data_IF_934322146973
#
_entry.id   IF_934322146973
#
_cell.length_a   1.000
_cell.length_b   1.000
_cell.length_c   1.000
_cell.angle_alpha   90.00
_cell.angle_beta   90.00
_cell.angle_gamma   90.00
#
_symmetry.space_group_name_H-M   'P 1'
#
loop_
_entity.id
_entity.type
_entity.pdbx_description
1 polymer ?
#
# COMPACT_ATOMS: atom_id res chain seq x y z
N UNK A 1 -2.20 -20.70 18.79
CA UNK A 1 -2.36 -20.68 17.75
C UNK A 1 -3.89 -20.20 17.86
N UNK A 2 -3.93 -19.12 17.57
CA UNK A 2 -5.71 -18.37 17.84
C UNK A 2 -6.35 -18.76 16.92
N UNK A 3 -7.46 -19.66 16.61
CA UNK A 3 -8.07 -19.79 16.02
C UNK A 3 -9.00 -18.65 15.15
N UNK A 4 -8.26 -18.05 13.96
CA UNK A 4 -8.77 -17.10 13.30
C UNK A 4 -9.88 -17.42 12.84
N UNK A 5 -10.97 -16.70 12.91
CA UNK A 5 -12.24 -16.69 12.83
C UNK A 5 -12.23 -15.84 11.17
N UNK A 6 -11.99 -16.81 10.25
CA UNK A 6 -11.81 -16.65 8.74
C UNK A 6 -13.20 -16.50 8.17
N UNK A 7 -13.71 -15.60 7.80
CA UNK A 7 -15.67 -15.53 7.44
C UNK A 7 -15.42 -16.63 6.12
N UNK A 8 -16.22 -17.05 5.99
CA UNK A 8 -17.02 -17.94 5.09
C UNK A 8 -16.17 -17.75 3.33
N UNK A 9 -16.28 -16.56 3.20
CA UNK A 9 -15.31 -16.38 2.05
C UNK A 9 -13.92 -16.75 1.65
N UNK A 10 -13.16 -16.47 3.13
CA UNK A 10 -12.01 -16.76 3.32
C UNK A 10 -11.40 -17.84 2.95
N UNK A 11 -12.24 -18.81 3.69
CA UNK A 11 -12.61 -20.25 3.86
C UNK A 11 -12.34 -20.71 2.34
N UNK A 12 -12.88 -20.00 1.89
CA UNK A 12 -13.21 -20.51 -0.02
C UNK A 12 -12.12 -20.19 -0.89
N UNK A 13 -11.85 -19.01 -0.25
CA UNK A 13 -10.34 -18.53 -1.38
C UNK A 13 -9.67 -19.03 -0.71
N UNK A 14 -9.30 -19.69 0.68
CA UNK A 14 -8.25 -20.23 0.89
C UNK A 14 -8.54 -22.07 0.56
N UNK A 15 -8.72 -22.33 0.14
CA UNK A 15 -9.44 -24.05 0.08
C UNK A 15 -8.18 -24.23 -1.19
N UNK A 16 -8.27 -23.51 -2.75
CA UNK A 16 -7.01 -23.92 -3.48
C UNK A 16 -6.21 -24.14 -3.02
N UNK A 17 -5.62 -22.88 -1.80
CA UNK A 17 -4.11 -22.43 -1.86
C UNK A 17 -3.56 -23.39 -0.42
N UNK A 18 -4.79 -23.86 0.75
CA UNK A 18 -4.66 -24.72 1.48
C UNK A 18 -4.79 -23.72 2.87
N UNK A 19 -3.89 -22.06 2.80
CA UNK A 19 -4.06 -21.25 3.91
C UNK A 19 -4.50 -20.06 3.14
N UNK A 20 -4.76 -19.15 4.01
CA UNK A 20 -5.67 -17.68 3.68
C UNK A 20 -3.68 -16.91 3.33
N UNK A 21 -3.02 -17.75 3.93
CA UNK A 21 -1.42 -16.86 4.29
C UNK A 21 -0.86 -16.99 2.49
N UNK A 22 -0.94 -18.46 2.46
CA UNK A 22 -0.35 -18.74 0.95
C UNK A 22 -1.44 -18.09 -0.07
N UNK A 23 -2.50 -18.07 -0.08
CA UNK A 23 -3.58 -17.16 -1.45
C UNK A 23 -2.77 -16.09 -1.30
N UNK A 24 -2.92 -15.38 -0.30
CA UNK A 24 -2.72 -14.20 -0.09
C UNK A 24 -1.02 -13.41 -0.38
N UNK A 25 -0.02 -14.50 -0.33
CA UNK A 25 1.27 -14.52 -0.52
C UNK A 25 1.39 -14.21 -2.37
N UNK A 26 0.09 -15.54 -3.34
CA UNK A 26 0.15 -15.37 -4.19
C UNK A 26 0.03 -14.33 -4.96
N UNK A 27 -1.50 -14.09 -4.31
CA UNK A 27 -1.87 -12.73 -4.78
C UNK A 27 -1.18 -11.45 -4.97
N UNK A 28 -0.54 -11.27 -3.82
CA UNK A 28 0.37 -9.68 -4.27
C UNK A 28 1.56 -10.17 -4.80
N UNK A 29 1.99 -11.56 -4.59
CA UNK A 29 3.26 -11.54 -6.28
C UNK A 29 2.45 -10.83 -7.56
N UNK A 30 1.68 -11.46 -8.09
CA UNK A 30 0.63 -11.44 -9.14
C UNK A 30 0.72 -10.07 -9.55
N UNK A 31 0.06 -9.35 -8.36
CA UNK A 31 -0.10 -7.93 -8.03
C UNK A 31 1.56 -6.89 -8.34
N UNK A 32 2.50 -7.80 -7.78
CA UNK A 32 4.04 -7.48 -8.19
C UNK A 32 4.62 -7.20 -9.82
N UNK A 33 4.00 -9.01 -10.34
CA UNK A 33 4.46 -8.91 -12.32
C UNK A 33 3.27 -7.75 -12.53
N UNK A 34 1.95 -7.41 -12.10
CA UNK A 34 1.26 -6.45 -12.74
C UNK A 34 1.83 -4.99 -12.87
N UNK A 35 2.55 -4.55 -11.53
CA UNK A 35 3.15 -3.46 -11.69
C UNK A 35 4.35 -2.91 -12.38
N UNK A 36 5.23 -4.29 -12.24
CA UNK A 36 6.06 -4.32 -13.22
C UNK A 36 5.91 -4.09 -14.89
N UNK A 37 5.16 -5.31 -14.92
CA UNK A 37 4.41 -5.12 -16.31
C UNK A 37 4.26 -4.16 -16.71
N UNK A 38 3.08 -3.33 -16.32
CA UNK A 38 2.72 -1.72 -16.11
C UNK A 38 3.81 -0.89 -16.50
N UNK A 39 4.82 -0.78 -15.96
CA UNK A 39 5.99 0.03 -15.67
C UNK A 39 7.06 -0.09 -17.42
N UNK A 40 7.21 -1.57 -17.31
CA UNK A 40 8.06 -2.60 -18.93
C UNK A 40 7.31 -1.84 -19.92
N UNK A 41 5.70 -2.23 -20.25
CA UNK A 41 4.76 -1.51 -21.64
C UNK A 41 5.11 -0.54 -21.96
N UNK A 42 5.76 1.03 -20.98
CA UNK A 42 5.47 1.93 -21.43
C UNK A 42 3.94 2.66 -21.89
N UNK A 43 2.99 2.44 -21.06
CA UNK A 43 1.59 2.80 -21.65
C UNK A 43 1.33 4.17 -21.13
N UNK A 44 0.61 4.83 -21.31
CA UNK A 44 0.29 5.90 -21.10
C UNK A 44 0.21 6.62 -19.70
N UNK A 45 0.99 7.61 -19.32
CA UNK A 45 1.27 7.88 -18.12
C UNK A 45 0.19 7.62 -17.10
N UNK A 46 -1.21 8.19 -17.71
CA UNK A 46 -2.45 7.95 -16.31
C UNK A 46 -2.86 6.81 -16.44
N UNK A 47 -2.91 5.73 -17.57
CA UNK A 47 -3.22 4.10 -17.17
C UNK A 47 -1.96 3.47 -16.23
N UNK A 48 -0.65 4.30 -16.32
CA UNK A 48 0.44 3.60 -15.93
C UNK A 48 -0.10 3.82 -13.98
N UNK A 49 0.09 5.04 -13.62
CA UNK A 49 -0.33 5.59 -12.83
C UNK A 49 -1.92 4.69 -11.67
N UNK A 50 -3.03 5.15 -12.49
CA UNK A 50 -4.12 4.21 -12.38
C UNK A 50 -3.83 2.89 -12.43
N UNK A 51 -3.13 2.24 -12.73
CA UNK A 51 -2.82 0.69 -12.07
C UNK A 51 -1.93 0.67 -10.90
N UNK A 52 -0.76 1.29 -10.77
CA UNK A 52 0.40 1.20 -9.65
C UNK A 52 -0.60 1.97 -8.86
N UNK A 53 -1.28 2.98 -8.36
CA UNK A 53 -2.44 3.22 -7.30
C UNK A 53 -3.04 2.02 -7.21
N UNK A 54 -4.06 1.43 -7.94
CA UNK A 54 -5.07 0.97 -7.44
C UNK A 54 -4.34 -0.34 -6.73
N UNK A 55 -3.39 -1.40 -7.66
CA UNK A 55 -2.39 -2.30 -6.89
C UNK A 55 -1.63 -1.71 -5.74
N UNK A 56 -1.11 -0.48 -5.95
CA UNK A 56 -0.77 -0.35 -4.19
C UNK A 56 -1.96 -0.73 -2.91
N UNK A 57 -2.57 0.22 -3.07
CA UNK A 57 -4.33 -0.01 -2.64
C UNK A 57 -4.63 -1.16 -2.10
N UNK A 58 -4.60 -2.16 -2.98
CA UNK A 58 -4.76 -3.41 -2.75
C UNK A 58 -3.96 -4.29 -1.79
N UNK A 59 -2.80 -3.98 -2.17
CA UNK A 59 -1.57 -4.53 -1.38
C UNK A 59 -1.51 -4.21 -0.27
N UNK A 60 -1.84 -3.12 0.01
CA UNK A 60 -1.46 -2.57 1.26
C UNK A 60 -2.76 -3.13 2.33
N UNK A 61 -3.73 -3.32 1.80
CA UNK A 61 -4.65 -4.17 2.66
C UNK A 61 -4.64 -5.53 2.91
N UNK A 62 -4.04 -6.11 1.71
CA UNK A 62 -3.44 -7.31 1.84
C UNK A 62 -2.59 -7.97 2.99
N UNK A 63 -1.32 -7.18 3.21
CA UNK A 63 -0.13 -7.02 4.33
C UNK A 63 -0.86 -6.70 5.30
N UNK A 64 -1.22 -5.25 5.82
CA UNK A 64 -1.89 -5.13 7.05
C UNK A 64 -2.93 -5.94 7.18
N UNK A 65 -3.71 -6.63 6.92
CA UNK A 65 -5.07 -7.50 6.97
C UNK A 65 -4.60 -8.80 7.01
N UNK A 66 -3.30 -9.75 6.70
CA UNK A 66 -2.98 -11.33 6.47
C UNK A 66 -1.35 -10.60 7.38
N UNK A 67 -0.42 -10.35 6.61
CA UNK A 67 1.18 -10.47 6.55
C UNK A 67 0.90 -9.39 8.73
N UNK A 68 0.52 -8.62 8.51
CA UNK A 68 0.48 -7.48 9.75
C UNK A 68 -0.67 -8.05 10.83
N UNK A 69 -1.24 -9.27 10.65
CA UNK A 69 -2.48 -9.88 11.30
C UNK A 69 -2.92 -8.68 12.45
N UNK A 70 -3.63 -7.53 11.27
CA UNK A 70 -3.82 -6.54 12.12
C UNK A 70 -5.51 -6.51 12.43
N UNK A 71 -6.31 -7.79 11.47
CA UNK A 71 -7.43 -7.55 11.38
C UNK A 71 -7.88 -9.25 12.74
N UNK A 72 -6.86 -9.78 13.19
CA UNK A 72 -6.79 -10.74 14.22
C UNK A 72 -6.70 -9.62 15.49
N UNK A 73 -6.20 -8.94 15.82
CA UNK A 73 -5.51 -8.04 16.53
C UNK A 73 -6.34 -7.06 16.98
N UNK A 74 -6.44 -6.98 18.22
CA UNK A 74 -7.19 -5.83 18.97
C UNK A 74 -7.31 -4.80 18.40
N UNK A 75 -8.26 -3.91 18.52
CA UNK A 75 -8.50 -2.45 18.05
C UNK A 75 -7.67 -1.38 18.19
N UNK A 76 -6.98 -1.44 19.01
CA UNK A 76 -5.67 -0.38 19.23
C UNK A 76 -4.84 -0.29 18.42
N UNK A 77 -4.70 -1.47 17.94
CA UNK A 77 -3.12 -1.60 17.39
C UNK A 77 -3.85 -0.99 15.50
N UNK A 78 -4.88 -1.30 14.90
CA UNK A 78 -5.21 -0.57 14.24
C UNK A 78 -5.13 0.81 13.89
N UNK A 79 -5.48 1.44 15.13
CA UNK A 79 -5.38 2.89 15.24
C UNK A 79 -4.53 3.20 15.54
N UNK A 80 -3.50 2.56 16.01
CA UNK A 80 -1.57 3.26 16.00
C UNK A 80 -1.40 3.07 14.57
N UNK A 81 -1.62 2.56 13.74
CA UNK A 81 -1.05 1.97 12.56
C UNK A 81 -1.92 2.47 11.59
N UNK A 82 -3.22 3.60 11.28
CA UNK A 82 -3.51 4.85 11.00
C UNK A 82 -2.52 6.29 11.09
N UNK A 83 -2.29 6.15 12.30
CA UNK A 83 -2.01 7.84 12.85
C UNK A 83 -0.52 7.94 12.02
N UNK A 84 0.83 6.80 11.95
CA UNK A 84 1.70 7.82 10.73
C UNK A 84 1.08 8.11 9.43
N UNK A 85 -0.24 7.27 8.70
CA UNK A 85 -1.14 7.84 7.52
C UNK A 85 -1.08 9.14 7.71
N UNK A 86 -1.56 9.31 8.85
CA UNK A 86 -2.63 10.95 9.56
C UNK A 86 -1.38 11.83 9.16
N UNK A 87 -0.31 11.29 9.77
CA UNK A 87 0.97 12.17 9.63
C UNK A 87 1.78 12.48 8.22
N UNK A 88 1.52 11.69 7.46
CA UNK A 88 2.04 11.69 5.63
C UNK A 88 0.73 12.59 5.21
N UNK A 89 -0.19 12.04 5.21
CA UNK A 89 -1.52 13.00 4.73
C UNK A 89 -0.91 14.73 4.99
N UNK A 90 -0.64 14.64 6.22
CA UNK A 90 -0.35 16.31 6.55
C UNK A 90 0.60 17.01 6.10
N UNK A 91 1.72 16.03 6.15
CA UNK A 91 2.90 16.31 5.17
C UNK A 91 2.24 16.72 3.55
N UNK A 92 2.00 16.03 3.13
CA UNK A 92 1.42 16.44 1.82
C UNK A 92 0.59 17.51 1.70
N UNK A 93 -0.41 17.33 2.66
CA UNK A 93 -1.39 19.01 2.77
C UNK A 93 -0.20 20.22 3.22
N UNK A 94 0.24 20.25 4.27
CA UNK A 94 0.94 21.27 4.59
C UNK A 94 2.45 21.65 3.85
N UNK A 95 3.16 20.93 3.29
CA UNK A 95 4.44 21.15 2.15
C UNK A 95 3.44 21.40 0.76
N UNK A 96 3.02 20.43 0.25
CA UNK A 96 3.12 20.17 -0.55
C UNK A 96 1.65 20.71 -1.91
N UNK A 97 0.74 21.11 -0.77
CA UNK A 97 -0.60 21.73 -1.59
C UNK A 97 -1.23 23.01 -0.39
N UNK A 98 -0.18 23.73 1.10
CA UNK A 98 -0.15 24.99 1.09
C UNK A 98 0.79 26.20 0.58
N UNK A 99 1.11 25.67 0.05
CA UNK A 99 2.71 26.31 0.17
C UNK A 99 2.73 26.48 -1.49
N UNK A 100 2.92 27.99 -2.42
CA UNK A 100 3.03 27.98 -3.72
C UNK A 100 4.13 27.41 -4.59
N UNK A 101 5.40 27.61 -3.92
CA UNK A 101 6.82 26.57 -4.55
C UNK A 101 6.70 25.20 -3.78
N UNK A 102 5.86 24.55 -3.08
CA UNK A 102 5.79 22.94 -2.56
C UNK A 102 7.33 22.87 -2.31
N UNK A 103 7.00 21.39 -3.01
CA UNK A 103 8.63 20.63 -2.99
C UNK A 103 9.86 21.40 -3.29
N UNK A 104 9.78 22.42 -4.22
CA UNK A 104 10.36 22.94 -5.34
C UNK A 104 11.47 23.79 -4.59
N UNK A 105 10.28 24.55 -3.73
CA UNK A 105 11.20 25.75 -2.93
C UNK A 105 12.12 25.42 -1.34
N UNK A 106 12.34 24.18 -1.19
CA UNK A 106 12.92 24.26 0.12
C UNK A 106 14.13 24.32 -0.29
N UNK A 107 15.02 24.68 0.94
CA UNK A 107 16.23 24.99 1.31
C UNK A 107 17.60 24.01 0.49
N UNK A 108 18.63 24.49 -0.51
CA UNK A 108 19.61 23.54 -1.14
C UNK A 108 20.24 22.17 -0.44
N UNK A 109 19.96 22.08 1.04
CA UNK A 109 20.21 20.97 1.30
C UNK A 109 19.41 20.02 1.81
N UNK A 110 18.11 20.61 1.38
CA UNK A 110 16.95 19.10 1.48
C UNK A 110 16.42 18.83 -0.19
N UNK A 111 16.61 19.72 -1.18
CA UNK A 111 16.80 19.17 -2.46
C UNK A 111 17.89 17.97 -3.09
N UNK A 112 17.46 17.75 -3.93
CA UNK A 112 18.40 16.37 -4.63
C UNK A 112 20.01 17.00 -5.46
N UNK A 113 20.72 16.73 -4.80
CA UNK A 113 22.02 17.41 -6.05
C UNK A 113 21.80 17.28 -7.88
N UNK A 114 20.81 16.93 -8.33
CA UNK A 114 20.22 17.25 -9.77
C UNK A 114 19.39 18.32 -9.73
N UNK A 115 18.95 18.55 -8.90
CA UNK A 115 17.86 19.95 -8.57
C UNK A 115 18.35 21.13 -8.25
N UNK A 116 19.90 21.16 -7.77
CA UNK A 116 20.79 22.75 -8.09
C UNK A 116 21.69 22.97 -9.08
#
# INVERSE_FOLDING_TARGET
>A
MGDHQLAGWEKALAKPFGDIYNFNFIMLMVFTVIEVGAVYMELEKYTTWVILISVGIVKVFGIAGWFMHLRGDPFIFTKTAIFPLFFVALMIYGIGLSNPGGVDDFPSWCLPPWTA
#
